data_IF_413922921486
#
_entry.id   IF_413922921486
#
_cell.length_a   1.000
_cell.length_b   1.000
_cell.length_c   1.000
_cell.angle_alpha   90.00
_cell.angle_beta   90.00
_cell.angle_gamma   90.00
#
_symmetry.space_group_name_H-M   'P 1'
#
loop_
_entity.id
_entity.type
_entity.pdbx_description
1 polymer ?
#
# COMPACT_ATOMS: atom_id res chain seq x y z
N UNK A 1 -9.47 43.75 -4.46
CA UNK A 1 -8.56 42.58 -5.15
C UNK A 1 -10.05 42.12 -6.07
N UNK A 2 -8.74 41.84 -7.22
CA UNK A 2 -9.19 41.33 -8.95
C UNK A 2 -9.59 40.33 -8.47
N UNK A 3 -11.18 39.88 -9.49
CA UNK A 3 -11.29 38.67 -9.49
C UNK A 3 -10.34 37.36 -10.15
N UNK A 4 -9.12 38.21 -10.78
CA UNK A 4 -8.47 36.67 -10.88
C UNK A 4 -6.88 36.78 -9.51
N UNK A 5 -7.24 37.55 -8.89
CA UNK A 5 -6.48 37.46 -7.63
C UNK A 5 -6.95 36.76 -6.47
N UNK A 6 -8.41 36.70 -6.49
CA UNK A 6 -8.95 35.65 -5.80
C UNK A 6 -9.27 34.73 -6.19
N UNK A 7 -9.32 34.10 -7.52
CA UNK A 7 -9.91 32.81 -8.18
C UNK A 7 -7.67 32.12 -7.24
N UNK A 8 -6.94 32.71 -7.77
CA UNK A 8 -5.66 32.46 -7.84
C UNK A 8 -5.58 31.79 -5.96
N UNK A 9 -5.40 33.05 -5.37
CA UNK A 9 -5.27 32.86 -3.83
C UNK A 9 -6.51 31.44 -3.33
N UNK A 10 -7.49 32.04 -3.53
CA UNK A 10 -8.53 30.29 -3.54
C UNK A 10 -7.87 28.93 -4.22
N UNK A 11 -7.37 28.90 -5.10
CA UNK A 11 -6.61 27.78 -5.64
C UNK A 11 -5.10 27.23 -4.93
N UNK A 12 -4.63 28.82 -4.51
CA UNK A 12 -3.25 28.09 -3.69
C UNK A 12 -3.73 27.72 -2.46
N UNK A 13 -5.15 27.82 -1.55
CA UNK A 13 -5.68 27.20 -0.51
C UNK A 13 -6.29 26.08 -0.61
N UNK A 14 -6.70 25.39 -1.61
CA UNK A 14 -7.25 24.53 -2.02
C UNK A 14 -5.66 23.04 -2.52
N UNK A 15 -4.73 23.81 -3.07
CA UNK A 15 -3.57 23.11 -3.01
C UNK A 15 -2.69 23.10 -1.77
N UNK A 16 -2.40 23.83 -0.81
CA UNK A 16 -2.22 23.67 0.10
C UNK A 16 -3.20 23.09 1.78
N UNK A 17 -4.40 22.52 1.13
CA UNK A 17 -5.09 21.73 2.12
C UNK A 17 -5.91 22.62 3.46
N UNK A 18 -6.06 23.73 3.14
CA UNK A 18 -7.02 24.68 3.99
C UNK A 18 -7.68 25.73 3.25
N UNK A 19 -8.24 25.13 2.29
CA UNK A 19 -9.52 25.49 1.72
C UNK A 19 -10.46 24.11 1.15
N UNK A 20 -11.15 23.47 1.43
CA UNK A 20 -11.61 22.46 0.86
C UNK A 20 -13.54 22.81 0.01
N UNK A 21 -13.21 22.92 -1.08
CA UNK A 21 -14.56 23.38 -1.91
C UNK A 21 -15.50 22.37 -1.91
N UNK A 22 -16.81 22.75 -1.69
CA UNK A 22 -18.47 21.59 -1.20
C UNK A 22 -19.23 21.89 -2.77
N UNK A 23 -19.16 21.38 -3.43
CA UNK A 23 -20.23 21.11 -4.57
C UNK A 23 -21.56 20.49 -4.07
N UNK A 24 -22.47 20.68 -4.73
CA UNK A 24 -24.09 20.25 -4.96
C UNK A 24 -24.49 19.84 -5.77
N UNK A 25 -24.96 18.61 -6.15
CA UNK A 25 -25.60 17.81 -7.26
C UNK A 25 -25.96 16.53 -7.00
N UNK A 26 -26.98 16.64 -8.28
CA UNK A 26 -27.54 14.83 -8.37
C UNK A 26 -27.18 14.39 -9.61
N UNK A 27 -26.28 13.68 -9.71
CA UNK A 27 -25.69 12.50 -10.70
C UNK A 27 -27.69 11.58 -11.52
N UNK A 28 -28.43 11.61 -10.86
CA UNK A 28 -29.45 11.06 -11.38
C UNK A 28 -29.98 11.75 -12.11
N UNK A 29 -30.17 13.45 -12.46
CA UNK A 29 -31.17 14.34 -12.64
C UNK A 29 -29.66 14.89 -14.03
N UNK A 30 -28.30 14.61 -13.95
CA UNK A 30 -27.21 15.88 -14.15
C UNK A 30 -27.02 17.05 -13.97
N UNK A 31 -27.90 17.40 -12.58
CA UNK A 31 -27.37 18.68 -12.31
C UNK A 31 -26.21 19.08 -11.32
N UNK A 32 -25.28 20.00 -11.62
CA UNK A 32 -23.48 20.32 -11.13
C UNK A 32 -22.92 19.77 -11.76
N UNK A 33 -23.06 18.69 -12.34
CA UNK A 33 -21.76 17.45 -12.52
C UNK A 33 -21.24 18.25 -13.43
N UNK A 34 -21.38 19.54 -14.31
CA UNK A 34 -20.53 20.34 -15.24
C UNK A 34 -19.77 21.00 -14.40
N UNK A 35 -20.28 21.47 -13.83
CA UNK A 35 -19.60 22.33 -12.15
C UNK A 35 -18.52 21.44 -11.78
N UNK A 36 -19.05 20.26 -11.54
CA UNK A 36 -17.91 19.51 -10.71
C UNK A 36 -16.59 19.27 -11.47
N UNK A 37 -16.68 19.16 -12.91
CA UNK A 37 -15.73 18.52 -13.93
C UNK A 37 -15.18 19.97 -14.10
N UNK A 38 -15.71 21.11 -14.47
CA UNK A 38 -14.84 22.14 -14.11
C UNK A 38 -13.74 22.42 -13.37
N UNK A 39 -14.82 22.52 -12.43
CA UNK A 39 -13.58 22.50 -10.44
C UNK A 39 -12.47 21.62 -11.28
N UNK A 40 -12.48 20.49 -11.28
CA UNK A 40 -11.72 19.78 -10.81
C UNK A 40 -10.67 19.70 -12.23
N UNK A 41 -10.65 20.32 -13.36
CA UNK A 41 -9.83 20.70 -14.50
C UNK A 41 -9.22 22.23 -14.01
N UNK A 42 -9.86 22.70 -13.37
CA UNK A 42 -9.27 23.84 -12.90
C UNK A 42 -8.65 24.43 -11.67
N UNK A 43 -8.46 23.38 -10.52
CA UNK A 43 -8.45 23.19 -9.57
C UNK A 43 -7.26 22.31 -9.34
N UNK A 44 -7.26 21.06 -10.20
CA UNK A 44 -6.00 19.85 -9.87
C UNK A 44 -5.25 19.79 -10.74
N UNK A 45 -4.44 20.69 -10.86
CA UNK A 45 -2.90 20.22 -11.82
C UNK A 45 -2.34 18.98 -11.79
N UNK A 46 -2.31 19.03 -13.19
CA UNK A 46 -1.52 17.60 -13.07
C UNK A 46 -0.37 17.35 -12.56
N UNK A 47 0.16 16.49 -11.49
CA UNK A 47 1.16 16.29 -11.04
C UNK A 47 2.43 16.02 -12.26
N UNK A 48 2.63 17.29 -12.45
CA UNK A 48 4.52 17.81 -13.39
C UNK A 48 5.24 17.07 -12.83
N UNK A 49 5.75 15.64 -12.97
CA UNK A 49 7.16 15.38 -12.03
C UNK A 49 8.41 15.59 -13.03
N UNK A 50 9.46 16.16 -12.12
CA UNK A 50 11.05 16.78 -12.63
C UNK A 50 11.70 15.71 -13.58
N UNK A 51 11.47 15.94 -14.67
CA UNK A 51 12.07 14.71 -15.41
C UNK A 51 13.39 14.75 -15.57
N UNK A 52 13.94 15.69 -14.84
CA UNK A 52 15.74 15.87 -15.42
C UNK A 52 16.43 15.78 -14.04
N UNK A 53 15.29 14.86 -13.03
CA UNK A 53 15.82 14.46 -11.90
C UNK A 53 16.25 13.29 -11.52
N UNK A 54 16.97 12.68 -10.03
CA UNK A 54 16.60 11.18 -10.59
C UNK A 54 15.58 10.68 -10.42
N UNK A 55 15.42 8.90 -11.01
CA UNK A 55 14.49 8.34 -10.54
C UNK A 55 14.00 8.56 -9.61
N UNK A 56 12.65 8.38 -9.06
CA UNK A 56 11.90 7.85 -8.14
C UNK A 56 10.09 7.27 -8.62
N UNK A 57 9.82 6.35 -8.22
CA UNK A 57 8.67 6.11 -8.09
C UNK A 57 8.53 5.19 -7.28
N UNK A 58 7.17 4.88 -7.15
CA UNK A 58 6.93 4.00 -6.09
C UNK A 58 5.76 2.60 -6.43
N UNK A 59 5.31 1.23 -6.28
CA UNK A 59 4.44 0.82 -6.14
C UNK A 59 3.42 0.90 -5.37
N UNK A 60 1.85 0.94 -6.21
CA UNK A 60 0.87 1.90 -5.65
C UNK A 60 0.23 0.43 -5.09
N UNK A 61 -0.01 -0.78 -6.45
CA UNK A 61 -0.91 -1.46 -6.79
C UNK A 61 -0.49 -2.76 -7.45
N UNK A 62 -0.75 -3.62 -7.24
CA UNK A 62 -0.51 -5.09 -7.97
C UNK A 62 -2.16 -5.47 -8.17
N UNK A 63 -1.46 -6.24 -9.41
CA UNK A 63 -2.31 -7.23 -9.73
C UNK A 63 -1.80 -8.33 -10.39
N UNK A 64 -2.80 -9.22 -10.35
CA UNK A 64 -2.32 -10.69 -11.22
C UNK A 64 -2.84 -10.83 -12.83
N UNK A 65 -2.64 -10.95 -13.52
CA UNK A 65 -2.92 -10.90 -15.01
C UNK A 65 -3.16 -12.43 -15.11
N UNK A 66 -4.15 -13.28 -15.28
CA UNK A 66 -4.41 -14.49 -14.99
C UNK A 66 -3.73 -14.65 -14.47
N UNK A 67 -4.04 -16.67 -14.00
CA UNK A 67 -2.98 -17.22 -12.58
C UNK A 67 -1.57 -17.11 -12.32
N UNK A 68 -0.79 -16.58 -13.11
CA UNK A 68 0.96 -16.28 -13.17
C UNK A 68 1.26 -14.97 -13.44
N UNK A 69 1.11 -13.83 -14.04
CA UNK A 69 1.49 -13.19 -13.90
C UNK A 69 1.11 -11.70 -13.27
N UNK A 70 2.37 -11.05 -12.75
CA UNK A 70 2.17 -10.13 -11.76
C UNK A 70 1.95 -8.78 -12.07
N UNK A 71 1.55 -7.87 -12.35
CA UNK A 71 1.52 -6.90 -12.60
C UNK A 71 2.06 -5.16 -11.61
N UNK A 72 2.48 -5.36 -11.50
CA UNK A 72 2.92 -3.78 -10.70
C UNK A 72 2.42 -2.08 -11.42
N UNK A 73 1.73 -2.04 -10.97
CA UNK A 73 1.80 -0.42 -10.98
C UNK A 73 2.29 0.53 -10.25
N UNK A 74 3.28 1.27 -10.89
CA UNK A 74 4.19 2.39 -10.23
C UNK A 74 3.92 3.73 -10.71
N UNK A 75 3.52 4.43 -10.17
CA UNK A 75 3.96 5.69 -9.94
C UNK A 75 5.21 6.66 -9.99
N UNK A 76 5.44 6.96 -11.58
CA UNK A 76 6.59 7.58 -11.27
C UNK A 76 6.59 9.35 -10.87
N UNK A 77 7.53 9.76 -10.01
CA UNK A 77 7.61 11.27 -9.24
C UNK A 77 8.92 11.61 -10.14
N UNK A 78 9.91 11.47 -10.26
CA UNK A 78 10.81 11.87 -10.90
C UNK A 78 11.32 11.20 -11.74
N UNK A 79 12.03 12.18 -12.38
CA UNK A 79 13.56 11.11 -13.64
C UNK A 79 12.27 10.57 -15.12
N UNK A 80 13.51 9.55 -15.23
CA UNK A 80 12.70 9.17 -16.66
C UNK A 80 13.42 7.65 -16.37
N UNK A 81 11.97 6.47 -16.83
CA UNK A 81 12.19 5.08 -16.67
C UNK A 81 12.19 4.45 -17.89
N UNK A 82 13.48 4.18 -18.41
CA UNK A 82 13.53 3.07 -20.11
C UNK A 82 13.51 2.13 -19.60
N UNK A 83 12.82 1.43 -21.16
CA UNK A 83 13.02 -0.01 -21.57
C UNK A 83 14.38 -0.20 -20.98
N UNK A 84 14.45 -1.98 -20.33
CA UNK A 84 15.89 -2.01 -20.15
C UNK A 84 17.13 -1.75 -19.22
N UNK A 85 16.19 -0.75 -18.39
CA UNK A 85 16.96 -0.10 -17.36
C UNK A 85 17.19 -1.04 -16.17
N UNK A 86 18.24 -0.93 -15.73
CA UNK A 86 18.36 -1.68 -14.55
C UNK A 86 18.01 -0.26 -12.75
N UNK A 87 17.28 -1.06 -12.27
CA UNK A 87 16.69 0.39 -11.61
C UNK A 87 17.10 -0.36 -10.23
N UNK A 88 17.89 0.61 -9.10
CA UNK A 88 17.62 0.39 -7.71
C UNK A 88 16.51 -0.08 -6.65
N UNK A 89 16.53 -0.85 -6.30
CA UNK A 89 15.24 -1.11 -5.21
C UNK A 89 15.48 -0.74 -3.95
N UNK A 90 15.36 -0.33 -2.76
CA UNK A 90 15.43 0.88 -1.88
C UNK A 90 15.88 -1.19 -0.69
N UNK A 91 17.05 -1.31 -0.30
CA UNK A 91 17.43 -2.76 0.80
C UNK A 91 17.01 -3.61 -0.70
N UNK A 92 16.99 -4.01 -1.83
CA UNK A 92 17.04 -5.30 -2.35
C UNK A 92 17.87 -5.34 -3.46
N UNK A 93 18.27 -6.35 -4.17
CA UNK A 93 18.66 -6.16 -6.02
C UNK A 93 18.20 -5.64 -7.22
N UNK A 94 19.23 -5.18 -7.88
CA UNK A 94 18.47 -4.37 -8.95
C UNK A 94 17.59 -4.76 -9.57
N UNK A 95 16.44 -4.28 -10.10
CA UNK A 95 15.52 -4.82 -10.84
C UNK A 95 15.82 -4.24 -12.42
N UNK A 96 15.52 -5.50 -13.32
CA UNK A 96 16.13 -4.85 -14.80
C UNK A 96 14.38 -4.44 -15.69
N UNK A 97 14.16 -3.76 -15.76
CA UNK A 97 12.30 -3.40 -16.64
C UNK A 97 12.65 -4.25 -17.82
N UNK A 98 12.02 -5.13 -18.08
CA UNK A 98 12.01 -5.62 -19.58
C UNK A 98 11.11 -5.71 -20.63
N UNK A 99 9.89 -5.15 -19.57
CA UNK A 99 8.82 -4.51 -20.49
C UNK A 99 8.01 -3.45 -19.46
N UNK A 100 7.83 -2.50 -20.27
CA UNK A 100 6.49 -1.57 -19.36
C UNK A 100 5.40 -1.09 -20.42
N UNK A 101 4.47 -0.97 -19.56
CA UNK A 101 3.44 -0.45 -20.39
C UNK A 101 2.61 0.81 -19.68
N UNK A 102 1.92 1.29 -20.44
CA UNK A 102 1.72 3.01 -20.03
C UNK A 102 -0.09 2.88 -20.02
N UNK A 103 -1.03 3.53 -19.33
CA UNK A 103 -2.33 3.86 -19.29
C UNK A 103 -2.92 5.08 -20.83
N UNK A 104 -3.50 4.54 -21.87
CA UNK A 104 -3.69 5.32 -22.71
C UNK A 104 -4.64 5.95 -23.30
N UNK A 105 -5.75 6.77 -23.09
CA UNK A 105 -7.09 6.59 -23.91
C UNK A 105 -8.15 5.98 -23.13
N UNK A 106 -8.05 4.72 -22.27
CA UNK A 106 -8.64 4.13 -21.89
C UNK A 106 -7.77 2.35 -22.42
N UNK A 107 -6.80 2.53 -22.70
CA UNK A 107 -6.35 1.22 -23.22
C UNK A 107 -5.03 1.16 -22.62
N UNK A 108 -4.67 -0.02 -22.53
CA UNK A 108 -3.04 -0.29 -22.20
C UNK A 108 -2.03 -0.67 -22.68
N UNK A 109 -1.24 0.49 -23.19
CA UNK A 109 -0.17 0.15 -24.63
C UNK A 109 1.30 0.09 -23.85
N UNK A 110 1.95 -0.87 -24.68
CA UNK A 110 3.67 -0.70 -24.44
C UNK A 110 4.34 0.45 -24.85
N UNK A 111 5.16 0.85 -24.18
CA UNK A 111 5.94 1.98 -24.04
C UNK A 111 7.74 1.95 -24.03
N UNK A 112 8.48 2.18 -24.63
CA UNK A 112 9.81 2.43 -24.46
C UNK A 112 10.29 3.27 -23.10
N UNK A 113 9.63 3.84 -23.10
CA UNK A 113 9.80 5.34 -22.30
C UNK A 113 8.70 6.15 -21.39
N UNK A 114 9.19 5.96 -20.17
CA UNK A 114 7.94 6.86 -19.40
C UNK A 114 8.48 7.96 -18.15
N UNK A 115 7.68 8.70 -18.52
CA UNK A 115 8.19 9.89 -17.53
C UNK A 115 7.62 9.95 -16.27
N UNK A 116 8.01 11.44 -15.32
CA UNK A 116 7.64 11.28 -14.26
C UNK A 116 6.20 12.30 -14.34
N UNK A 117 5.33 11.84 -13.29
CA UNK A 117 3.93 12.29 -13.55
C UNK A 117 3.40 11.07 -14.32
N UNK A 118 3.66 9.88 -14.70
CA UNK A 118 3.00 8.72 -15.35
C UNK A 118 2.86 7.80 -14.75
N UNK A 119 2.09 6.77 -14.92
CA UNK A 119 1.62 5.30 -14.08
C UNK A 119 2.26 4.80 -15.20
N UNK A 120 3.61 3.61 -14.75
CA UNK A 120 4.01 2.19 -15.46
C UNK A 120 3.26 1.38 -14.64
N UNK A 121 3.20 0.50 -16.18
CA UNK A 121 2.67 -1.06 -15.17
C UNK A 121 3.54 -2.09 -16.08
N UNK A 122 4.15 -2.84 -14.86
CA UNK A 122 5.28 -3.81 -15.27
C UNK A 122 5.81 -4.65 -14.33
N UNK A 123 5.28 -5.97 -15.87
CA UNK A 123 5.32 -7.70 -15.28
C UNK A 123 6.27 -7.59 -14.38
N UNK A 124 6.37 -7.75 -13.74
CA UNK A 124 7.34 -8.42 -12.54
C UNK A 124 7.37 -9.16 -11.37
N UNK A 125 7.04 -10.25 -10.76
CA UNK A 125 7.13 -11.18 -9.62
C UNK A 125 7.96 -10.58 -8.47
N UNK A 126 8.90 -9.69 -8.36
CA UNK A 126 9.64 -9.39 -7.49
C UNK A 126 8.96 -8.15 -6.93
N UNK A 127 8.65 -7.14 -7.56
CA UNK A 127 7.89 -6.09 -6.91
C UNK A 127 6.89 -6.25 -5.80
N UNK A 128 6.93 -5.83 -5.20
CA UNK A 128 5.72 -6.01 -4.35
C UNK A 128 5.40 -4.20 -4.24
N UNK A 129 3.79 -4.22 -3.52
CA UNK A 129 3.29 -2.73 -2.96
C UNK A 129 4.18 -2.18 -1.75
N UNK A 130 4.40 -1.07 -2.48
CA UNK A 130 5.16 0.41 -1.81
C UNK A 130 6.48 0.17 -1.98
N UNK A 131 6.98 -0.84 -2.81
CA UNK A 131 8.61 -0.61 -2.92
C UNK A 131 8.62 0.64 -3.64
N UNK A 132 9.33 0.90 -3.46
CA UNK A 132 10.51 2.22 -4.27
C UNK A 132 11.39 2.04 -4.98
N UNK A 133 11.50 2.43 -6.25
CA UNK A 133 12.41 2.40 -7.65
C UNK A 133 13.39 3.93 -7.21
N UNK A 134 14.53 3.76 -7.64
CA UNK A 134 15.46 4.77 -7.55
C UNK A 134 15.70 5.11 -6.10
N UNK A 135 15.37 6.85 -5.87
CA UNK A 135 15.90 7.73 -5.12
C UNK A 135 14.47 8.04 -4.02
N UNK A 136 14.87 7.09 -2.99
CA UNK A 136 13.48 7.10 -2.07
C UNK A 136 13.39 8.28 -1.39
N UNK A 137 14.48 9.36 -1.34
CA UNK A 137 14.40 10.57 -0.60
C UNK A 137 13.51 11.46 -1.17
N UNK A 138 13.37 10.97 -2.83
CA UNK A 138 12.50 12.09 -3.67
C UNK A 138 11.63 11.74 -3.51
N UNK A 139 10.96 10.91 -2.89
CA UNK A 139 9.64 10.74 -2.74
C UNK A 139 8.60 11.78 -2.04
N UNK A 140 7.54 11.98 -2.53
CA UNK A 140 6.61 12.96 -1.99
C UNK A 140 6.19 12.67 0.47
N UNK A 141 6.10 13.36 1.09
CA UNK A 141 5.97 12.95 2.47
C UNK A 141 4.72 12.29 2.09
N UNK A 142 3.83 13.22 1.85
CA UNK A 142 2.27 12.61 1.74
C UNK A 142 1.66 11.22 1.35
N UNK A 143 2.78 10.85 0.26
CA UNK A 143 3.04 9.18 -0.18
C UNK A 143 3.46 8.14 0.61
N UNK A 144 3.80 8.86 2.19
CA UNK A 144 3.92 7.83 2.92
C UNK A 144 2.84 7.76 4.42
N UNK A 145 1.53 7.43 3.83
CA UNK A 145 0.53 7.21 4.54
C UNK A 145 1.08 5.84 5.08
N UNK A 146 1.05 5.90 6.46
CA UNK A 146 1.18 4.84 7.45
C UNK A 146 -0.47 3.93 7.29
N UNK A 147 0.06 2.80 6.47
CA UNK A 147 -1.70 1.94 6.11
C UNK A 147 -1.73 1.69 7.58
N UNK A 148 -3.58 1.97 7.51
CA UNK A 148 -4.19 1.80 8.98
C UNK A 148 -3.54 0.36 9.84
N UNK A 149 -3.27 0.12 10.78
CA UNK A 149 -3.03 -1.10 11.05
C UNK A 149 -4.08 -1.59 11.62
N UNK A 150 -3.89 -3.20 11.35
CA UNK A 150 -5.46 -3.84 11.25
C UNK A 150 -5.84 -3.50 12.69
N UNK A 151 -7.17 -3.77 12.74
CA UNK A 151 -8.55 -3.49 14.02
C UNK A 151 -8.30 -5.31 14.60
N UNK A 152 -8.89 -6.04 13.65
CA UNK A 152 -9.71 -7.41 13.62
C UNK A 152 -8.91 -8.35 13.72
N UNK A 153 -8.88 -9.89 14.08
CA UNK A 153 -8.02 -10.71 13.69
C UNK A 153 -9.02 -11.88 14.27
N UNK A 154 -8.95 -13.07 13.13
CA UNK A 154 -9.37 -14.15 13.32
C UNK A 154 -8.88 -15.70 12.38
N UNK A 155 -8.64 -16.75 13.05
CA UNK A 155 -8.20 -17.95 12.73
C UNK A 155 -8.97 -18.12 11.66
N UNK A 156 -8.28 -18.33 10.00
CA UNK A 156 -9.09 -19.14 9.12
C UNK A 156 -8.60 -20.66 8.74
N UNK A 157 -9.85 -21.37 8.87
CA UNK A 157 -8.67 -22.73 8.17
C UNK A 157 -9.78 -23.48 6.77
N UNK A 158 -9.13 -23.88 5.89
CA UNK A 158 -9.47 -25.13 4.61
C UNK A 158 -10.54 -25.98 5.59
N UNK A 159 -11.89 -26.06 4.83
CA UNK A 159 -12.61 -27.23 4.84
C UNK A 159 -12.05 -28.43 5.17
N UNK A 160 -10.91 -28.43 3.91
CA UNK A 160 -10.56 -29.41 3.38
C UNK A 160 -9.00 -29.86 3.98
N UNK A 161 -8.35 -30.21 4.86
CA UNK A 161 -7.08 -29.92 5.36
C UNK A 161 -6.02 -30.09 4.50
N UNK A 162 -5.87 -30.79 3.53
CA UNK A 162 -4.98 -31.20 2.37
C UNK A 162 -4.96 -29.60 1.58
N UNK A 163 -6.14 -28.82 1.45
CA UNK A 163 -6.06 -27.82 0.73
C UNK A 163 -5.18 -26.53 1.34
N UNK A 164 -4.99 -26.71 2.64
CA UNK A 164 -4.18 -25.64 3.42
C UNK A 164 -2.71 -24.99 2.67
N UNK A 165 -1.86 -25.78 1.83
CA UNK A 165 -1.49 -25.08 0.50
C UNK A 165 -1.72 -24.21 0.01
N UNK A 166 -2.84 -24.56 -0.75
CA UNK A 166 -3.68 -23.45 -1.73
C UNK A 166 -4.42 -22.63 -0.71
N UNK A 167 -4.58 -22.68 -0.06
CA UNK A 167 -5.89 -21.70 1.12
C UNK A 167 -4.03 -20.29 1.11
N UNK A 168 -3.17 -20.98 1.84
CA UNK A 168 -1.79 -20.02 1.72
C UNK A 168 -1.34 -19.36 0.83
N UNK A 169 -1.24 -20.10 -0.49
CA UNK A 169 -0.86 -19.66 -1.83
C UNK A 169 -2.26 -18.50 -2.18
N UNK A 170 -3.29 -18.81 -1.53
CA UNK A 170 -4.21 -17.61 -2.04
C UNK A 170 -4.04 -16.74 -1.36
N UNK A 171 -3.88 -16.72 -0.13
CA UNK A 171 -3.42 -15.34 0.98
C UNK A 171 -2.40 -14.93 0.14
N UNK A 172 -1.71 -15.75 0.03
CA UNK A 172 -0.10 -14.26 -0.36
C UNK A 172 -0.45 -13.52 -1.32
N UNK A 173 -1.60 -14.34 -2.81
CA UNK A 173 -2.08 -13.55 -3.85
C UNK A 173 -2.91 -12.10 -3.12
N UNK A 174 -3.70 -12.66 -2.48
CA UNK A 174 -4.56 -11.46 -1.78
C UNK A 174 -3.98 -10.34 -0.64
N UNK A 175 -2.90 -10.83 0.13
CA UNK A 175 -2.75 -9.94 0.74
C UNK A 175 -1.34 -8.93 -0.05
N UNK A 176 -0.48 -9.84 -1.55
CA UNK A 176 -0.01 -8.89 -2.09
C UNK A 176 -1.13 -7.36 -2.80
N UNK A 177 -2.25 -7.54 -2.97
CA UNK A 177 -3.32 -6.53 -3.71
C UNK A 177 -3.76 -5.93 -2.93
N UNK A 178 -3.78 -6.34 -1.57
CA UNK A 178 -4.68 -6.19 -0.58
C UNK A 178 -3.79 -5.04 0.44
N UNK A 179 -3.13 -3.71 0.99
CA UNK A 179 -2.18 -4.18 2.08
C UNK A 179 -2.97 -3.70 2.93
N UNK A 180 -4.03 -3.57 3.79
CA UNK A 180 -4.78 -3.79 4.74
C UNK A 180 -5.08 -5.53 5.23
N UNK A 181 -4.71 -6.28 4.61
CA UNK A 181 -4.80 -7.76 4.60
C UNK A 181 -3.67 -8.11 5.34
N UNK A 182 -3.26 -8.63 6.68
CA UNK A 182 -1.92 -9.68 6.95
C UNK A 182 -2.40 -10.58 7.12
N UNK A 183 -1.66 -11.69 6.91
CA UNK A 183 -2.01 -13.12 7.32
C UNK A 183 -0.55 -13.63 7.92
N UNK A 184 -0.71 -14.61 8.80
CA UNK A 184 0.76 -15.06 9.68
C UNK A 184 0.10 -16.80 9.47
N UNK A 185 1.19 -17.04 10.22
CA UNK A 185 1.31 -18.75 10.42
C UNK A 185 2.02 -18.64 11.93
N UNK A 186 0.90 -19.31 12.82
CA UNK A 186 1.35 -19.22 14.39
C UNK A 186 2.27 -19.72 14.88
N UNK A 187 3.21 -19.76 15.30
CA UNK A 187 4.72 -21.00 15.46
C UNK A 187 4.00 -22.14 16.21
N UNK A 188 3.39 -21.76 17.14
CA UNK A 188 3.02 -22.97 18.21
C UNK A 188 1.89 -23.55 18.05
N UNK A 189 1.02 -23.37 17.49
CA UNK A 189 -0.56 -23.61 17.01
C UNK A 189 -0.72 -23.91 15.66
N UNK A 190 0.30 -23.50 14.64
CA UNK A 190 0.41 -23.82 13.51
C UNK A 190 -1.13 -22.96 12.59
N UNK A 191 -1.94 -22.50 13.17
CA UNK A 191 -3.00 -21.76 12.73
C UNK A 191 -2.96 -20.58 11.50
N UNK A 192 -3.74 -20.25 10.65
CA UNK A 192 -3.29 -19.42 9.84
C UNK A 192 -4.18 -18.66 10.46
N UNK A 193 -3.73 -17.03 10.72
CA UNK A 193 -3.95 -16.06 11.63
C UNK A 193 -4.39 -14.57 10.31
N UNK A 194 -5.57 -14.11 10.22
CA UNK A 194 -5.90 -13.14 8.96
C UNK A 194 -6.18 -11.97 10.18
N UNK A 195 -5.46 -11.07 9.89
CA UNK A 195 -5.27 -9.70 10.36
C UNK A 195 -6.07 -8.53 9.50
N UNK A 196 -7.37 -7.78 10.00
CA UNK A 196 -8.04 -6.93 9.14
C UNK A 196 -8.23 -5.25 9.59
N UNK A 197 -9.09 -4.60 8.58
CA UNK A 197 -9.76 -3.32 9.27
C UNK A 197 -10.85 -3.61 9.59
N UNK A 198 -12.38 -4.66 8.94
CA UNK A 198 -13.35 -4.65 9.55
C UNK A 198 -13.90 -5.80 8.87
N UNK A 199 -14.69 -5.95 9.58
CA UNK A 199 -15.83 -7.50 9.09
C UNK A 199 -16.25 -7.61 7.60
N UNK A 200 -16.50 -6.41 6.94
CA UNK A 200 -16.54 -6.61 5.13
C UNK A 200 -15.76 -6.88 4.28
N UNK A 201 -14.56 -6.71 4.93
CA UNK A 201 -12.97 -7.04 4.60
C UNK A 201 -13.60 -8.25 4.27
N UNK A 202 -13.51 -9.06 5.77
CA UNK A 202 -13.56 -10.87 5.83
C UNK A 202 -14.56 -11.35 5.37
N UNK A 203 -15.37 -10.61 4.59
CA UNK A 203 -16.92 -11.18 3.56
C UNK A 203 -16.49 -11.44 2.32
N UNK A 204 -15.81 -9.98 1.97
CA UNK A 204 -14.95 -9.87 0.60
C UNK A 204 -14.04 -10.87 0.45
N UNK A 205 -13.04 -11.09 1.47
CA UNK A 205 -12.14 -12.58 1.52
C UNK A 205 -12.50 -13.86 0.96
N UNK A 206 -13.58 -14.15 2.15
CA UNK A 206 -14.35 -15.21 2.00
C UNK A 206 -14.59 -15.84 0.82
N UNK A 207 -15.35 -14.47 -0.16
CA UNK A 207 -16.38 -14.56 -1.20
C UNK A 207 -15.39 -14.91 -2.18
N UNK A 208 -13.97 -14.41 -2.40
CA UNK A 208 -12.94 -13.79 -3.15
C UNK A 208 -12.68 -15.47 -3.16
N UNK A 209 -12.36 -16.56 -2.11
CA UNK A 209 -11.79 -17.41 -1.80
C UNK A 209 -12.65 -18.47 -2.25
N UNK A 210 -13.30 -18.11 -2.31
CA UNK A 210 -14.52 -19.12 -2.89
C UNK A 210 -14.66 -19.07 -4.57
N UNK A 211 -14.73 -17.70 -4.93
CA UNK A 211 -14.96 -17.45 -6.15
C UNK A 211 -13.75 -17.79 -7.04
N UNK A 212 -12.92 -17.27 -6.91
CA UNK A 212 -11.65 -16.74 -7.54
C UNK A 212 -10.84 -18.52 -7.26
N UNK A 213 -10.46 -18.97 -6.06
CA UNK A 213 -9.69 -19.98 -5.55
C UNK A 213 -10.45 -20.99 -5.32
N UNK A 214 -11.87 -21.25 -5.71
CA UNK A 214 -12.80 -22.58 -5.02
C UNK A 214 -12.06 -23.40 -3.85
N UNK A 215 -12.20 -22.45 -2.98
CA UNK A 215 -11.70 -22.79 -1.70
C UNK A 215 -12.90 -22.61 -0.88
N UNK A 216 -13.50 -23.91 0.25
CA UNK A 216 -14.08 -23.19 1.22
C UNK A 216 -13.63 -23.32 2.49
N UNK A 217 -13.66 -21.92 3.63
CA UNK A 217 -12.90 -21.80 4.24
C UNK A 217 -14.06 -21.76 5.69
N UNK A 218 -13.80 -22.03 6.51
CA UNK A 218 -14.51 -21.73 8.20
C UNK A 218 -13.78 -20.58 8.47
N UNK A 219 -13.90 -19.49 9.36
CA UNK A 219 -13.41 -18.74 10.27
C UNK A 219 -14.18 -18.51 11.53
N UNK A 220 -13.40 -18.47 12.29
CA UNK A 220 -13.38 -18.01 14.03
C UNK A 220 -14.15 -16.58 14.18
N UNK A 221 -14.92 -16.58 14.64
CA UNK A 221 -14.95 -15.14 15.62
C UNK A 221 -14.09 -14.03 15.57
N UNK A 222 -14.32 -13.13 14.86
CA UNK A 222 -12.89 -11.63 15.17
C UNK A 222 -13.01 -11.50 16.60
N UNK A 223 -11.65 -11.50 16.46
CA UNK A 223 -11.69 -10.82 18.27
C UNK A 223 -11.07 -8.87 17.75
N UNK A 224 -11.02 -8.14 18.42
CA UNK A 224 -9.86 -7.38 18.55
C UNK A 224 -8.73 -7.20 18.60
N UNK A 225 -7.78 -6.65 17.89
CA UNK A 225 -6.53 -6.66 18.70
C UNK A 225 -5.97 -5.23 19.31
N UNK A 226 -5.68 -6.14 20.86
CA UNK A 226 -5.65 -5.07 21.87
C UNK A 226 -3.80 -4.73 21.76
N UNK A 227 -3.14 -3.57 21.94
CA UNK A 227 -1.87 -2.66 21.93
C UNK A 227 -1.61 -2.47 22.73
N UNK A 228 -0.72 -2.68 23.62
CA UNK A 228 -0.26 -1.89 24.91
C UNK A 228 1.03 -0.95 24.99
N UNK A 229 1.07 0.00 25.70
CA UNK A 229 2.04 1.31 25.41
C UNK A 229 2.51 1.11 26.47
N UNK A 230 3.69 1.45 27.48
CA UNK A 230 4.12 2.33 28.42
C UNK A 230 3.68 3.41 28.50
N UNK A 231 3.03 3.83 29.84
CA UNK A 231 2.53 4.88 30.29
C UNK A 231 3.86 5.89 30.55
N UNK A 232 4.77 5.37 31.22
CA UNK A 232 6.28 6.52 31.26
C UNK A 232 7.38 5.75 30.87
N UNK A 233 8.44 6.02 31.10
CA UNK A 233 9.82 5.78 30.51
C UNK A 233 10.14 4.71 32.28
N UNK A 234 10.58 3.79 31.96
CA UNK A 234 10.93 2.62 32.85
C UNK A 234 12.24 1.88 32.53
N UNK A 235 13.38 1.76 33.41
CA UNK A 235 14.70 1.47 32.97
C UNK A 235 14.66 0.20 34.10
N UNK A 236 15.07 -1.34 33.85
CA UNK A 236 15.27 -2.13 34.41
C UNK A 236 17.24 -2.63 34.09
N UNK A 237 17.81 -3.15 34.93
CA UNK A 237 19.01 -3.11 35.01
C UNK A 237 18.95 -4.38 35.51
N UNK A 238 19.65 -5.76 35.04
CA UNK A 238 19.74 -7.12 35.66
C UNK A 238 21.62 -7.43 35.59
N UNK A 239 21.82 -7.18 36.66
CA UNK A 239 23.07 -7.30 37.03
C UNK A 239 23.77 -8.84 36.65
N UNK A 240 24.98 -8.85 35.85
CA UNK A 240 25.89 -9.85 36.73
C UNK A 240 26.25 -10.87 37.46
N UNK A 241 26.07 -11.85 37.89
CA UNK A 241 26.54 -12.61 39.37
C UNK A 241 25.24 -12.22 40.31
N UNK A 242 24.21 -10.81 39.95
CA UNK A 242 23.26 -11.56 40.82
C UNK A 242 21.74 -12.31 40.24
N UNK A 243 21.64 -12.79 41.25
CA UNK A 243 19.84 -14.05 40.69
C UNK A 243 18.59 -13.36 40.80
N UNK A 244 17.98 -12.92 39.70
CA UNK A 244 18.06 -14.44 38.99
C UNK A 244 18.62 -14.18 37.80
N UNK A 245 19.66 -13.49 37.12
CA UNK A 245 20.16 -13.13 36.67
C UNK A 245 20.80 -14.77 35.49
N UNK A 246 20.23 -15.20 34.79
CA UNK A 246 20.91 -16.69 34.26
C UNK A 246 21.92 -16.55 32.89
N UNK A 247 22.47 -14.96 32.63
CA UNK A 247 23.31 -14.57 31.79
C UNK A 247 24.97 -14.02 32.43
N UNK A 248 25.77 -14.51 31.50
CA UNK A 248 26.98 -14.23 31.90
C UNK A 248 27.15 -12.68 31.54
N UNK A 249 26.39 -11.60 31.43
CA UNK A 249 26.57 -10.10 31.23
C UNK A 249 25.18 -9.65 31.80
N UNK A 250 25.56 -8.14 32.48
CA UNK A 250 24.52 -7.48 33.04
C UNK A 250 23.91 -7.02 31.63
N UNK A 251 22.63 -6.51 31.72
CA UNK A 251 20.87 -7.09 30.62
C UNK A 251 20.54 -5.84 31.04
N UNK A 252 20.54 -4.37 30.21
CA UNK A 252 19.98 -3.53 31.04
C UNK A 252 18.64 -3.28 29.35
N UNK A 253 17.32 -2.79 29.99
CA UNK A 253 16.12 -2.44 29.11
C UNK A 253 15.48 -0.94 29.50
N UNK A 254 15.87 -0.19 28.41
CA UNK A 254 15.22 0.68 28.95
C UNK A 254 13.97 0.84 27.72
N UNK A 255 12.66 1.30 28.34
CA UNK A 255 11.27 1.55 27.40
C UNK A 255 10.48 2.76 27.66
N UNK A 256 10.66 3.82 26.43
CA UNK A 256 9.76 4.96 26.71
C UNK A 256 8.70 4.66 25.57
N UNK A 257 7.73 5.66 26.09
CA UNK A 257 6.14 5.91 25.04
C UNK A 257 6.69 6.81 24.18
N UNK A 258 6.15 6.10 23.20
CA UNK A 258 6.30 7.50 21.76
C UNK A 258 5.52 8.48 21.92
#
# INVERSE_FOLDING_TARGET
MDKEELLREENRRIQSVSLFPVYHGSAKVNLGIRQLIEAVTDTFQSPTGQNSSELCGTVFKVEYANQSQRLAYLRLYSGTLHLRDSVALAGKEKLKITEMRIPSKGEIVRTEIAHAGEIVIVPCDSLRLNDVLGNKLLLPRETWSDNPLPLLRTTIAPEKPEQRERLLNALTEIADTDPLLRYEVDAVTHEIILSFLGRVQLEIISDLLVEKYQLNTTAKEPTVIYMERPLKAVSHTIHIEVPPNPFWASIGLSVTPL
#
